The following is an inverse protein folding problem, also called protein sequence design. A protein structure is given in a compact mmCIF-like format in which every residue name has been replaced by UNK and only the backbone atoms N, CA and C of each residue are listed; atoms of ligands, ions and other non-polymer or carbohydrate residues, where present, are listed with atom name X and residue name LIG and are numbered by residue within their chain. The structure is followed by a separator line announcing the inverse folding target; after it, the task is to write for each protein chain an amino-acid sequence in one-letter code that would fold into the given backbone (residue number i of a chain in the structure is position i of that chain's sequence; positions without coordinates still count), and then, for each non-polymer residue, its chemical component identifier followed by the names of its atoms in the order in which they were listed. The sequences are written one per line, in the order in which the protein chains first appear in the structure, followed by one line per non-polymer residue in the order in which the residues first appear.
data_IF_280302760202
#
_entry.id   IF_280302760202
#
_cell.length_a   1.000
_cell.length_b   1.000
_cell.length_c   1.000
_cell.angle_alpha   90.00
_cell.angle_beta   90.00
_cell.angle_gamma   90.00
#
_symmetry.space_group_name_H-M   'P 1'
#
loop_
_entity.id
_entity.type
_entity.pdbx_description
1 polymer ?
#
# COMPACT_ATOMS: atom_id res chain seq x y z
N UNK A 1 -17.71 -24.96 11.15
CA UNK A 1 -18.94 -25.12 12.36
C UNK A 1 -19.98 -24.14 12.06
N UNK A 2 -21.03 -24.53 11.73
CA UNK A 2 -22.21 -23.63 12.04
C UNK A 2 -22.19 -23.15 13.54
N UNK A 3 -21.88 -21.98 13.68
CA UNK A 3 -21.92 -21.44 14.92
C UNK A 3 -23.66 -20.43 15.12
N UNK A 4 -24.06 -20.87 16.18
CA UNK A 4 -25.15 -20.71 16.43
C UNK A 4 -25.59 -18.84 16.35
N UNK A 5 -26.69 -18.47 15.77
CA UNK A 5 -27.09 -16.67 15.67
C UNK A 5 -26.87 -16.49 16.90
N UNK A 6 -27.44 -16.69 17.81
CA UNK A 6 -27.16 -16.32 19.05
C UNK A 6 -25.26 -15.87 19.44
N UNK A 7 -24.67 -16.93 19.27
CA UNK A 7 -23.43 -16.81 19.68
C UNK A 7 -22.37 -16.12 18.89
N UNK A 8 -23.14 -15.40 17.56
CA UNK A 8 -22.82 -14.75 16.68
C UNK A 8 -23.20 -13.27 17.32
N UNK A 9 -24.27 -13.55 17.52
CA UNK A 9 -24.65 -11.80 17.79
C UNK A 9 -23.71 -11.64 19.34
N UNK A 10 -23.61 -12.53 20.19
CA UNK A 10 -22.58 -12.12 21.57
C UNK A 10 -21.26 -11.93 20.76
N UNK A 11 -20.53 -12.36 19.73
CA UNK A 11 -19.50 -12.54 19.62
C UNK A 11 -19.13 -10.56 19.06
N UNK A 12 -20.10 -10.36 17.95
CA UNK A 12 -20.23 -9.34 17.29
C UNK A 12 -20.25 -7.86 18.43
N UNK A 13 -21.38 -8.49 19.59
CA UNK A 13 -21.12 -7.27 20.57
C UNK A 13 -20.01 -7.59 21.95
N UNK A 14 -19.49 -8.43 21.98
CA UNK A 14 -18.21 -8.43 22.82
C UNK A 14 -16.92 -8.20 22.63
N UNK A 15 -17.06 -8.36 21.05
CA UNK A 15 -16.00 -7.67 20.06
C UNK A 15 -15.63 -6.52 20.18
N UNK A 16 -17.17 -5.81 20.31
CA UNK A 16 -17.31 -3.98 19.97
C UNK A 16 -17.17 -3.78 19.49
N UNK A 17 -17.48 -4.69 17.47
CA UNK A 17 -17.87 -4.60 16.20
C UNK A 17 -18.98 -3.79 16.29
N UNK A 18 -19.90 -4.00 17.32
CA UNK A 18 -21.49 -3.44 16.93
C UNK A 18 -22.11 -3.44 18.40
N UNK A 19 -22.49 -2.32 18.76
CA UNK A 19 -23.01 -1.94 19.75
C UNK A 19 -24.49 -2.47 20.20
N UNK A 20 -25.22 -3.04 20.84
CA UNK A 20 -26.44 -3.62 21.16
C UNK A 20 -27.93 -3.01 20.53
N UNK A 21 -27.53 -1.62 20.82
CA UNK A 21 -28.48 -0.58 20.27
C UNK A 21 -28.28 -0.43 18.12
N UNK A 22 -27.12 -0.59 18.06
CA UNK A 22 -26.86 -0.55 16.62
C UNK A 22 -27.12 -1.64 15.78
N UNK A 23 -26.48 -3.19 16.84
CA UNK A 23 -27.36 -4.58 16.20
C UNK A 23 -28.75 -4.47 15.88
N UNK A 24 -29.15 -3.66 16.98
CA UNK A 24 -30.72 -4.51 17.12
C UNK A 24 -31.23 -2.90 15.51
N UNK A 25 -30.66 -1.56 15.74
CA UNK A 25 -31.32 -1.07 14.43
C UNK A 25 -31.29 -1.74 13.20
N UNK A 26 -30.07 -2.12 13.07
CA UNK A 26 -29.18 -2.76 11.99
C UNK A 26 -30.55 -3.81 11.24
N UNK A 27 -31.02 -5.15 12.55
CA UNK A 27 -31.51 -6.17 12.44
C UNK A 27 -33.03 -5.88 12.42
N UNK A 28 -33.67 -4.35 12.18
CA UNK A 28 -34.76 -3.66 12.02
C UNK A 28 -35.31 -4.35 13.57
N UNK A 29 -34.99 -4.44 14.60
CA UNK A 29 -35.48 -4.57 15.99
C UNK A 29 -35.58 -3.50 17.01
N UNK A 30 -36.28 -3.27 18.15
CA UNK A 30 -36.31 -1.92 19.12
C UNK A 30 -34.98 -2.31 19.70
N UNK A 31 -34.34 -1.17 19.63
CA UNK A 31 -32.99 -0.56 20.70
C UNK A 31 -33.07 -1.78 21.78
N UNK A 32 -34.20 -1.33 23.02
CA UNK A 32 -34.00 -2.39 23.69
C UNK A 32 -34.35 -4.23 23.90
N UNK A 33 -34.78 -4.79 22.56
CA UNK A 33 -34.70 -5.97 22.26
C UNK A 33 -33.26 -7.16 22.30
N UNK A 34 -31.82 -6.35 22.53
CA UNK A 34 -31.17 -7.22 22.46
C UNK A 34 -30.06 -6.39 23.79
N UNK A 35 -31.13 -5.85 25.08
CA UNK A 35 -30.03 -5.25 26.19
C UNK A 35 -29.47 -7.13 26.66
N UNK A 36 -30.08 -7.87 26.65
CA UNK A 36 -29.19 -9.40 27.64
C UNK A 36 -28.58 -9.99 26.47
N UNK A 37 -28.29 -9.61 25.32
CA UNK A 37 -28.21 -10.28 24.22
C UNK A 37 -26.87 -11.53 24.96
N UNK A 38 -25.74 -10.65 25.64
CA UNK A 38 -24.68 -11.04 26.38
C UNK A 38 -24.98 -12.02 27.82
N UNK A 39 -26.16 -11.93 28.01
CA UNK A 39 -26.20 -13.35 29.12
C UNK A 39 -27.02 -14.40 28.72
N UNK A 40 -26.35 -15.71 29.29
CA UNK A 40 -26.44 -16.61 28.67
C UNK A 40 -27.91 -17.52 29.06
N UNK A 41 -28.79 -16.76 30.07
CA UNK A 41 -30.36 -16.72 29.96
C UNK A 41 -31.34 -16.13 28.75
N UNK A 42 -30.20 -15.35 28.07
CA UNK A 42 -30.95 -14.72 26.68
C UNK A 42 -31.64 -16.10 26.25
N UNK A 43 -32.79 -15.64 25.86
CA UNK A 43 -33.32 -16.38 25.08
C UNK A 43 -34.15 -15.61 24.15
N UNK A 44 -34.52 -15.63 22.85
CA UNK A 44 -34.97 -14.40 21.83
C UNK A 44 -36.26 -15.15 21.61
N UNK A 45 -37.52 -14.69 21.04
CA UNK A 45 -38.54 -14.68 20.53
C UNK A 45 -38.31 -15.59 18.45
N UNK A 46 -38.95 -16.44 18.17
CA UNK A 46 -38.58 -17.02 16.82
C UNK A 46 -38.68 -15.54 15.86
N UNK A 47 -39.58 -14.73 16.19
CA UNK A 47 -39.29 -13.71 15.45
C UNK A 47 -37.90 -12.64 15.34
N UNK A 48 -37.80 -12.47 16.36
CA UNK A 48 -36.30 -12.14 16.86
C UNK A 48 -35.41 -12.72 16.19
N UNK A 49 -35.33 -13.87 16.30
CA UNK A 49 -34.21 -14.80 15.88
C UNK A 49 -34.40 -14.46 14.34
N UNK A 50 -35.63 -14.92 13.34
CA UNK A 50 -35.80 -14.45 12.22
C UNK A 50 -34.97 -13.13 11.77
N UNK A 51 -35.16 -12.03 12.21
CA UNK A 51 -34.79 -10.33 11.94
C UNK A 51 -33.30 -11.22 12.51
N UNK A 52 -32.38 -11.34 13.11
CA UNK A 52 -31.00 -11.81 13.53
C UNK A 52 -30.78 -12.63 12.67
N UNK A 53 -31.14 -13.79 12.04
CA UNK A 53 -30.75 -14.61 10.97
C UNK A 53 -30.72 -13.85 9.95
N UNK A 54 -31.36 -13.34 9.17
CA UNK A 54 -31.81 -12.64 8.49
C UNK A 54 -30.71 -11.38 8.26
N UNK A 55 -30.48 -10.89 8.83
CA UNK A 55 -29.30 -9.59 9.27
C UNK A 55 -27.98 -10.25 9.33
N UNK A 56 -27.79 -11.75 10.01
CA UNK A 56 -26.28 -12.35 9.78
C UNK A 56 -26.33 -12.54 8.41
N UNK A 57 -27.15 -13.67 7.82
CA UNK A 57 -26.84 -14.14 6.62
C UNK A 57 -26.67 -12.95 5.58
N UNK A 58 -27.15 -11.54 5.57
CA UNK A 58 -27.02 -10.43 5.04
C UNK A 58 -25.49 -10.00 5.39
N UNK A 59 -25.13 -9.86 6.38
CA UNK A 59 -23.93 -9.32 6.88
C UNK A 59 -22.72 -10.57 6.81
N UNK A 60 -23.00 -11.39 6.58
CA UNK A 60 -21.90 -12.17 7.63
C UNK A 60 -21.22 -13.65 6.16
N UNK A 61 -20.80 -13.29 5.40
CA UNK A 61 -19.82 -14.24 4.37
C UNK A 61 -19.05 -12.85 3.36
N UNK A 62 -19.01 -11.58 3.55
CA UNK A 62 -17.62 -10.86 3.17
C UNK A 62 -16.81 -10.29 3.83
N UNK A 63 -15.24 -11.17 4.34
CA UNK A 63 -14.93 -9.97 4.75
C UNK A 63 -14.99 -8.14 4.87
N UNK A 64 -14.72 -7.41 5.41
CA UNK A 64 -14.96 -5.91 5.38
C UNK A 64 -13.86 -5.73 4.26
N UNK A 65 -13.01 -6.30 4.16
CA UNK A 65 -11.67 -6.08 3.36
C UNK A 65 -11.04 -7.17 2.53
N UNK A 66 -10.75 -7.35 1.33
CA UNK A 66 -10.54 -8.02 0.21
C UNK A 66 -8.80 -8.12 0.50
N UNK A 67 -8.73 -9.08 0.22
CA UNK A 67 -7.06 -9.64 0.27
C UNK A 67 -6.81 -8.81 -1.39
N UNK A 68 -5.25 -8.17 -1.22
CA UNK A 68 -4.78 -7.59 -2.82
C UNK A 68 -5.10 -9.09 -4.01
N UNK A 69 -4.69 -10.23 -3.78
CA UNK A 69 -4.85 -10.78 -4.66
C UNK A 69 -6.14 -10.67 -5.20
N UNK A 70 -7.30 -10.73 -4.52
CA UNK A 70 -8.85 -10.75 -4.65
C UNK A 70 -8.88 -9.45 -5.62
N UNK A 71 -8.60 -8.19 -5.23
CA UNK A 71 -8.16 -6.85 -5.78
C UNK A 71 -8.18 -7.18 -7.13
N UNK A 72 -6.60 -7.81 -7.70
CA UNK A 72 -5.96 -8.20 -8.88
C UNK A 72 -6.45 -8.95 -9.59
N UNK A 73 -7.74 -9.82 -9.44
CA UNK A 73 -8.47 -10.79 -10.11
C UNK A 73 -9.90 -9.95 -10.21
N UNK A 74 -10.54 -9.02 -9.16
CA UNK A 74 -11.20 -8.10 -9.79
C UNK A 74 -10.67 -7.29 -10.85
N UNK A 75 -9.78 -5.93 -10.71
CA UNK A 75 -8.98 -5.89 -11.91
C UNK A 75 -8.80 -6.45 -12.99
N UNK A 76 -8.29 -7.76 -12.94
CA UNK A 76 -8.05 -8.78 -14.19
C UNK A 76 -8.95 -8.95 -14.86
N UNK A 77 -10.37 -9.53 -14.36
CA UNK A 77 -11.86 -9.49 -14.25
C UNK A 77 -12.54 -8.24 -15.17
N UNK A 78 -12.02 -6.89 -15.24
CA UNK A 78 -12.93 -5.66 -15.60
C UNK A 78 -13.51 -5.14 -14.54
N UNK A 79 -13.59 -5.40 -13.37
CA UNK A 79 -15.11 -5.20 -12.32
C UNK A 79 -14.18 -4.35 -11.02
N UNK A 80 -14.70 -3.16 -11.08
CA UNK A 80 -14.68 -1.77 -10.24
C UNK A 80 -14.22 -2.79 -8.80
N UNK A 81 -13.26 -1.74 -7.91
CA UNK A 81 -13.00 -2.28 -7.00
C UNK A 81 -12.83 -0.61 -5.96
N UNK A 82 -12.70 -0.78 -4.32
CA UNK A 82 -12.27 0.37 -3.99
C UNK A 82 -10.92 0.29 -3.26
N UNK A 83 -10.17 1.41 -3.72
CA UNK A 83 -9.06 1.21 -2.21
C UNK A 83 -8.81 2.16 -1.74
N UNK A 84 -8.63 2.31 -0.39
CA UNK A 84 -8.52 3.20 0.96
C UNK A 84 -7.21 3.73 1.11
N UNK A 85 -7.15 4.42 1.56
CA UNK A 85 -5.81 4.91 1.97
C UNK A 85 -5.95 5.38 3.39
N UNK A 86 -4.47 5.77 3.80
CA UNK A 86 -4.40 5.71 5.54
C UNK A 86 -4.85 6.95 6.33
N UNK A 87 -5.37 6.41 7.70
CA UNK A 87 -6.36 7.47 7.91
C UNK A 87 -5.02 8.81 8.38
N UNK A 88 -4.26 8.65 8.42
CA UNK A 88 -3.03 10.05 8.54
C UNK A 88 -2.78 10.66 7.46
N UNK A 89 -2.99 10.41 5.59
CA UNK A 89 -3.49 10.62 4.84
C UNK A 89 -4.90 11.39 4.58
N UNK A 90 -5.04 10.84 3.17
CA UNK A 90 -6.74 11.83 2.91
C UNK A 90 -7.86 10.68 3.82
N UNK A 91 -7.27 10.10 3.94
CA UNK A 91 -8.56 8.86 4.95
C UNK A 91 -9.78 8.50 3.56
N UNK A 92 -9.67 8.33 2.86
CA UNK A 92 -10.58 8.15 1.90
C UNK A 92 -10.64 6.98 0.99
N UNK A 93 -11.66 6.81 -0.05
CA UNK A 93 -11.94 5.83 -0.45
C UNK A 93 -12.11 6.08 -2.12
N UNK A 94 -11.37 5.30 -3.08
CA UNK A 94 -11.73 5.54 -4.48
C UNK A 94 -12.31 4.21 -5.44
N UNK A 95 -13.36 4.40 -6.07
CA UNK A 95 -13.46 3.56 -6.93
C UNK A 95 -12.54 3.30 -8.43
N UNK A 96 -11.95 2.03 -8.36
CA UNK A 96 -11.17 2.29 -9.07
C UNK A 96 -11.38 1.48 -10.74
N UNK A 97 -11.40 1.26 -11.67
CA UNK A 97 -10.94 0.16 -12.55
C UNK A 97 -9.95 0.58 -13.59
N UNK A 98 -9.40 -0.75 -14.13
CA UNK A 98 -8.10 -0.37 -14.98
C UNK A 98 -8.74 0.21 -16.32
N UNK A 99 -7.76 1.37 -17.02
CA UNK A 99 -8.12 2.33 -17.50
C UNK A 99 -8.51 1.59 -19.05
N UNK A 100 -7.91 0.35 -19.32
CA UNK A 100 -8.51 -0.24 -20.57
C UNK A 100 -9.73 -1.16 -20.56
N UNK A 101 -10.72 -1.32 -19.09
CA UNK A 101 -11.87 -1.59 -19.09
C UNK A 101 -12.83 -0.73 -19.03
N UNK A 102 -12.59 0.82 -18.83
CA UNK A 102 -13.45 2.09 -18.18
C UNK A 102 -14.45 1.90 -19.71
N UNK A 103 -15.71 1.57 -19.83
CA UNK A 103 -16.49 1.62 -20.14
C UNK A 103 -17.58 2.56 -20.10
N UNK A 104 -18.44 3.21 -21.20
CA UNK A 104 -19.28 4.44 -20.55
C UNK A 104 -20.62 3.71 -19.65
N UNK A 105 -20.36 3.02 -18.73
CA UNK A 105 -21.32 2.24 -18.16
C UNK A 105 -20.50 2.39 -16.73
N UNK A 106 -19.48 1.75 -16.59
CA UNK A 106 -18.06 2.37 -15.67
C UNK A 106 -17.98 3.88 -15.54
N UNK A 107 -17.78 4.89 -16.25
CA UNK A 107 -17.97 6.16 -16.17
C UNK A 107 -18.89 6.46 -15.65
N UNK A 108 -20.18 6.50 -16.18
CA UNK A 108 -21.60 6.37 -15.17
C UNK A 108 -21.50 6.08 -14.12
N UNK A 109 -21.34 4.54 -13.76
CA UNK A 109 -21.71 4.62 -12.28
C UNK A 109 -20.44 5.21 -11.20
N UNK A 110 -19.19 5.40 -11.70
CA UNK A 110 -18.44 6.39 -11.23
C UNK A 110 -19.04 7.92 -10.97
N UNK A 111 -19.37 8.42 -11.64
CA UNK A 111 -20.16 10.31 -11.72
C UNK A 111 -21.45 9.69 -11.24
N UNK A 112 -22.45 8.48 -11.29
CA UNK A 112 -23.53 8.74 -10.10
C UNK A 112 -23.47 8.41 -8.67
N UNK A 113 -22.33 7.44 -8.38
CA UNK A 113 -22.42 6.63 -7.37
C UNK A 113 -21.29 7.01 -6.26
N UNK A 114 -19.91 7.33 -6.96
CA UNK A 114 -19.06 7.91 -6.68
C UNK A 114 -18.62 9.59 -6.16
N UNK A 115 -19.32 10.06 -7.32
CA UNK A 115 -19.56 11.40 -7.32
C UNK A 115 -18.47 12.67 -7.01
N UNK A 116 -17.10 12.24 -6.92
CA UNK A 116 -15.83 12.37 -7.05
C UNK A 116 -15.43 12.91 -8.34
N UNK A 117 -14.37 13.37 -8.44
CA UNK A 117 -13.05 13.88 -9.64
C UNK A 117 -12.93 12.80 -10.63
N UNK A 118 -13.85 11.89 -11.53
CA UNK A 118 -13.16 11.30 -12.53
C UNK A 118 -11.91 11.40 -13.37
N UNK A 119 -10.89 11.28 -12.94
CA UNK A 119 -9.20 10.55 -12.98
C UNK A 119 -8.77 9.87 -13.77
N UNK A 120 -7.83 9.76 -14.72
CA UNK A 120 -7.30 9.12 -15.73
C UNK A 120 -5.64 8.83 -15.13
N UNK A 121 -5.27 7.99 -13.77
CA UNK A 121 -3.96 7.46 -13.90
C UNK A 121 -3.04 6.81 -14.75
N UNK A 122 -2.24 7.36 -15.28
CA UNK A 122 -1.06 6.86 -16.20
C UNK A 122 0.31 7.03 -15.46
N UNK A 123 1.21 6.01 -16.07
CA UNK A 123 2.45 5.74 -15.75
C UNK A 123 3.30 7.04 -16.60
N UNK A 124 3.94 7.38 -15.82
CA UNK A 124 4.87 8.53 -16.36
C UNK A 124 5.42 8.54 -17.86
N UNK A 125 5.95 7.31 -18.01
CA UNK A 125 6.51 6.86 -19.51
C UNK A 125 5.05 7.31 -20.53
N UNK A 126 3.88 7.06 -20.12
CA UNK A 126 2.81 7.38 -21.04
C UNK A 126 2.23 8.82 -21.28
N UNK A 127 2.30 9.63 -20.01
CA UNK A 127 2.42 10.72 -20.13
C UNK A 127 3.27 11.39 -20.63
N UNK A 128 4.79 11.45 -20.79
CA UNK A 128 5.71 12.37 -21.42
C UNK A 128 5.33 11.54 -23.10
N UNK A 129 5.11 10.16 -23.57
CA UNK A 129 4.72 9.72 -24.88
C UNK A 129 3.50 11.13 -25.42
N UNK A 130 2.45 11.22 -24.50
CA UNK A 130 1.48 12.16 -25.10
C UNK A 130 1.83 13.48 -25.09
N UNK A 131 3.01 14.00 -24.47
CA UNK A 131 3.65 15.72 -24.03
C UNK A 131 2.58 16.30 -23.36
N UNK A 132 1.99 15.70 -22.33
CA UNK A 132 1.20 16.01 -21.28
C UNK A 132 1.73 17.05 -20.39
N UNK A 133 1.62 18.05 -20.87
CA UNK A 133 2.33 19.16 -19.53
C UNK A 133 1.27 19.24 -18.37
N UNK A 134 1.93 19.64 -17.14
CA UNK A 134 1.50 19.25 -15.89
C UNK A 134 0.38 20.92 -15.88
N UNK A 135 -0.79 20.42 -14.78
CA UNK A 135 -1.86 21.87 -14.93
C UNK A 135 -1.35 22.82 -14.26
N UNK A 136 -0.12 22.71 -13.21
CA UNK A 136 0.60 23.50 -12.76
C UNK A 136 2.10 23.69 -12.43
N UNK A 137 2.88 24.81 -12.74
CA UNK A 137 4.64 24.71 -12.85
C UNK A 137 5.32 25.01 -11.75
N UNK A 138 4.15 25.18 -10.53
CA UNK A 138 4.29 24.97 -9.11
C UNK A 138 3.14 24.38 -8.59
N UNK A 139 3.42 23.16 -8.36
CA UNK A 139 2.34 22.50 -7.57
C UNK A 139 2.86 23.07 -6.06
N UNK A 140 1.25 23.20 -5.65
CA UNK A 140 1.76 23.89 -3.71
C UNK A 140 0.25 22.84 -3.53
N UNK A 141 -0.71 21.82 -3.95
CA UNK A 141 -1.57 20.87 -3.48
C UNK A 141 -0.63 20.43 -2.62
N UNK A 142 -1.50 19.78 -1.05
CA UNK A 142 -0.89 19.28 -0.06
C UNK A 142 -0.03 17.68 -0.21
N UNK A 143 -1.06 17.07 -1.18
CA UNK A 143 -0.63 15.60 -0.92
C UNK A 143 0.56 15.55 -2.55
N UNK A 144 0.32 17.10 -3.52
CA UNK A 144 1.44 16.58 -4.42
C UNK A 144 0.80 15.97 -5.37
N UNK A 145 -0.17 15.81 -5.78
CA UNK A 145 -0.85 15.08 -6.59
C UNK A 145 -0.76 15.66 -8.00
N UNK A 146 -0.31 14.60 -8.92
CA UNK A 146 1.19 15.31 -10.32
C UNK A 146 -0.72 15.18 -11.42
N UNK A 147 -1.34 16.51 -11.08
CA UNK A 147 -2.00 17.09 -12.50
C UNK A 147 -1.32 17.57 -13.69
N UNK A 148 -2.04 16.29 -14.89
CA UNK A 148 -1.22 17.50 -15.96
C UNK A 148 -3.00 18.35 -16.27
N UNK A 149 -2.46 18.83 -17.77
CA UNK A 149 -3.62 19.61 -18.40
C UNK A 149 -4.98 18.30 -18.51
N UNK A 150 -5.76 19.39 -18.61
CA UNK A 150 -6.92 18.24 -18.97
C UNK A 150 -7.19 17.79 -20.49
N UNK A 151 -7.55 16.95 -20.76
CA UNK A 151 -7.74 16.52 -22.31
C UNK A 151 -8.75 15.99 -22.82
N UNK A 152 -9.34 15.68 -24.00
CA UNK A 152 -10.09 15.27 -24.63
C UNK A 152 -9.81 14.21 -26.10
N UNK A 153 -10.81 13.43 -26.28
CA UNK A 153 -9.99 12.81 -27.80
C UNK A 153 -10.60 13.67 -28.76
N UNK A 154 -9.64 13.83 -29.38
CA UNK A 154 -9.93 14.44 -30.85
C UNK A 154 -11.09 14.50 -31.97
N UNK A 155 -11.33 12.86 -31.76
CA UNK A 155 -12.16 12.29 -32.77
C UNK A 155 -13.26 11.17 -32.08
N UNK A 156 -14.40 11.24 -32.70
CA UNK A 156 -15.07 10.48 -31.75
C UNK A 156 -15.89 10.43 -30.24
N UNK A 157 -15.99 12.16 -29.97
CA UNK A 157 -17.14 12.48 -29.19
C UNK A 157 -17.39 13.90 -29.13
N UNK A 158 -18.57 13.95 -28.57
CA UNK A 158 -19.91 14.79 -28.78
C UNK A 158 -19.33 16.31 -28.02
N UNK A 159 -19.76 16.88 -26.85
CA UNK A 159 -19.45 17.97 -25.97
C UNK A 159 -17.80 17.49 -25.15
N UNK A 160 -18.05 16.49 -25.22
CA UNK A 160 -16.87 15.40 -24.44
C UNK A 160 -17.19 15.33 -22.84
N UNK A 161 -18.34 15.38 -22.25
CA UNK A 161 -18.37 15.90 -20.78
C UNK A 161 -19.06 13.83 -20.25
N UNK A 162 -20.11 13.70 -21.49
CA UNK A 162 -20.86 12.21 -21.55
C UNK A 162 -20.00 11.07 -20.97
N UNK A 163 -20.64 10.51 -20.10
CA UNK A 163 -20.25 9.15 -19.89
C UNK A 163 -19.61 8.13 -21.17
N UNK A 164 -20.03 8.72 -22.57
CA UNK A 164 -19.30 7.74 -23.64
C UNK A 164 -18.12 8.52 -24.31
N UNK A 165 -18.34 9.63 -23.66
CA UNK A 165 -17.34 11.16 -24.75
C UNK A 165 -15.75 10.24 -23.61
N UNK A 166 -15.97 10.36 -22.05
CA UNK A 166 -14.87 10.47 -21.19
C UNK A 166 -14.06 8.99 -21.52
N UNK A 167 -15.66 8.12 -21.52
CA UNK A 167 -14.70 6.38 -22.20
C UNK A 167 -13.81 6.76 -23.20
N UNK A 168 -14.72 7.23 -24.42
CA UNK A 168 -13.51 7.60 -25.59
C UNK A 168 -12.55 7.96 -25.59
N UNK A 169 -12.29 8.86 -24.57
CA UNK A 169 -11.05 9.78 -24.68
C UNK A 169 -9.96 8.90 -23.48
N UNK A 170 -10.17 8.54 -22.61
CA UNK A 170 -9.96 7.24 -22.06
C UNK A 170 -9.09 6.38 -22.76
N UNK A 171 -10.19 5.62 -23.83
CA UNK A 171 -9.31 4.77 -25.00
C UNK A 171 -8.35 5.24 -25.45
N UNK A 172 -8.16 6.18 -26.33
CA UNK A 172 -7.31 7.00 -26.62
C UNK A 172 -6.25 7.21 -26.02
N UNK A 173 -6.18 7.73 -24.86
CA UNK A 173 -5.32 8.51 -24.24
C UNK A 173 -4.06 7.06 -23.58
N UNK A 174 -5.23 6.02 -23.74
CA UNK A 174 -4.06 4.70 -23.09
C UNK A 174 -3.41 3.75 -24.61
N UNK A 175 -3.92 4.02 -25.80
CA UNK A 175 -4.26 3.32 -26.87
C UNK A 175 -2.35 3.76 -27.41
N UNK A 176 -1.57 2.50 -27.64
CA UNK A 176 -0.05 2.62 -27.66
C UNK A 176 0.02 3.31 -28.91
N UNK A 177 -0.84 3.05 -29.82
CA UNK A 177 -0.76 3.12 -31.14
C UNK A 177 -0.94 5.05 -31.55
N UNK A 178 -2.00 5.67 -30.27
CA UNK A 178 -2.10 6.54 -30.10
C UNK A 178 -0.96 7.94 -29.44
N UNK A 179 -1.16 8.61 -30.51
CA UNK A 179 0.07 10.39 -29.74
C UNK A 179 -0.96 11.06 -29.39
N UNK A 180 0.03 12.51 -28.99
CA UNK A 180 -0.27 13.80 -29.22
C UNK A 180 -1.02 14.74 -30.17
N UNK A 181 -0.83 14.20 -31.20
CA UNK A 181 -2.27 14.61 -32.19
C UNK A 181 -3.63 14.20 -32.16
N UNK A 182 -3.75 13.05 -31.69
CA UNK A 182 -4.92 12.09 -31.29
C UNK A 182 -5.88 13.15 -30.10
N UNK A 183 -5.21 13.88 -29.29
CA UNK A 183 -5.84 14.35 -28.62
C UNK A 183 -6.02 15.70 -28.50
N UNK A 184 -6.90 16.53 -27.57
CA UNK A 184 -7.10 18.20 -27.56
C UNK A 184 -7.16 18.28 -26.14
N UNK A 185 -6.34 19.89 -26.10
CA UNK A 185 -6.46 20.35 -25.15
C UNK A 185 -7.11 21.64 -24.71
N UNK A 186 -7.74 22.26 -23.70
CA UNK A 186 -8.33 21.26 -22.74
C UNK A 186 -9.50 20.42 -22.89
N UNK A 187 -9.89 19.16 -22.16
CA UNK A 187 -11.07 18.57 -21.87
C UNK A 187 -11.77 18.39 -20.79
N UNK A 188 -12.33 17.24 -20.91
CA UNK A 188 -13.13 16.69 -19.30
C UNK A 188 -12.71 15.53 -18.69
N UNK A 189 -11.36 14.56 -19.33
CA UNK A 189 -10.45 13.91 -18.26
C UNK A 189 -9.11 14.53 -17.97
N UNK A 190 -9.10 13.94 -17.14
CA UNK A 190 -8.14 14.82 -16.04
C UNK A 190 -6.98 13.22 -15.74
N UNK A 191 -6.20 13.45 -16.42
CA UNK A 191 -4.74 13.03 -16.16
C UNK A 191 -4.17 12.80 -15.08
N UNK A 192 -3.44 12.42 -14.43
CA UNK A 192 -2.83 12.36 -13.39
C UNK A 192 -1.78 11.50 -13.39
N UNK A 193 -0.43 11.68 -13.20
CA UNK A 193 1.36 11.53 -13.37
C UNK A 193 1.47 10.34 -12.66
N UNK A 194 1.68 9.26 -12.54
CA UNK A 194 2.27 8.21 -11.39
C UNK A 194 3.43 8.16 -11.26
N UNK A 195 3.73 8.93 -9.85
CA UNK A 195 5.20 8.48 -9.42
C UNK A 195 5.89 6.63 -10.10
N UNK A 196 7.10 7.41 -10.28
CA UNK A 196 7.89 5.88 -10.94
C UNK A 196 8.63 5.29 -9.66
N UNK A 197 8.18 3.85 -9.52
CA UNK A 197 8.12 3.11 -8.17
C UNK A 197 6.94 2.90 -7.87
N UNK A 198 5.62 3.91 -8.23
CA UNK A 198 4.01 3.35 -7.78
C UNK A 198 4.03 3.88 -6.43
N UNK A 199 3.22 3.08 -5.84
CA UNK A 199 2.57 2.69 -3.98
C UNK A 199 4.29 2.96 -3.15
N UNK A 200 5.42 1.92 -3.64
CA UNK A 200 6.34 1.88 -2.91
C UNK A 200 7.20 3.04 -2.43
N UNK A 201 7.11 4.44 -3.50
CA UNK A 201 7.00 6.07 -3.34
C UNK A 201 6.29 6.77 -2.88
N UNK A 202 4.86 6.75 -3.56
CA UNK A 202 3.85 7.90 -2.56
C UNK A 202 2.92 6.75 -3.16
N UNK A 203 2.44 6.67 -1.64
CA UNK A 203 0.98 5.63 -1.02
C UNK A 203 -0.18 6.25 -1.61
N UNK A 204 -0.57 6.80 -2.79
CA UNK A 204 -1.37 7.73 -3.18
C UNK A 204 -2.81 6.53 -4.22
N UNK A 205 -3.85 6.96 -4.53
CA UNK A 205 -4.98 6.19 -5.58
C UNK A 205 -4.48 5.62 -6.55
N UNK A 206 -3.66 7.38 -7.39
CA UNK A 206 -2.65 6.95 -8.50
C UNK A 206 -2.12 6.89 -8.69
N UNK A 207 -1.04 6.27 -7.66
CA UNK A 207 0.07 5.29 -7.50
C UNK A 207 -0.57 3.66 -7.79
N UNK A 208 -1.42 3.43 -6.79
CA UNK A 208 -2.47 2.37 -6.46
C UNK A 208 -3.06 1.65 -7.83
N UNK A 209 -4.05 2.57 -8.82
CA UNK A 209 -4.31 2.17 -10.21
C UNK A 209 -3.64 1.54 -10.79
N UNK A 210 -2.30 2.51 -11.03
CA UNK A 210 -1.67 2.14 -12.10
C UNK A 210 -0.73 0.10 -11.62
N UNK A 211 -0.28 0.48 -10.35
CA UNK A 211 0.37 -0.65 -9.95
C UNK A 211 -1.02 -2.08 -10.24
N UNK A 212 -2.39 -2.37 -9.56
CA UNK A 212 -3.00 -3.36 -9.77
C UNK A 212 -3.38 -3.53 -11.08
N UNK A 213 -3.35 -2.62 -11.47
CA UNK A 213 -3.63 -2.57 -13.32
C UNK A 213 -2.54 -3.45 -13.96
N UNK A 214 -1.20 -2.82 -13.80
CA UNK A 214 0.43 -3.72 -13.82
C UNK A 214 0.59 -5.06 -13.12
N UNK A 215 -0.41 -5.08 -11.94
CA UNK A 215 -0.34 -6.80 -11.32
C UNK A 215 -1.24 -7.45 -12.25
N UNK A 216 -2.37 -6.89 -12.30
CA UNK A 216 -3.12 -7.84 -13.48
C UNK A 216 -2.61 -8.47 -14.55
N UNK A 217 -1.40 -8.11 -15.25
CA UNK A 217 -1.06 -8.00 -16.43
C UNK A 217 -1.51 -7.28 -17.76
N UNK A 218 -2.40 -5.98 -16.83
CA UNK A 218 -3.06 -5.05 -17.97
C UNK A 218 -2.23 -4.00 -18.25
N UNK A 219 -2.69 -3.02 -19.03
CA UNK A 219 -2.61 -1.67 -19.50
C UNK A 219 -2.04 -0.46 -18.03
N UNK A 220 -0.39 -0.31 -17.74
CA UNK A 220 -0.29 0.43 -16.25
C UNK A 220 -1.00 1.85 -16.04
N UNK A 221 -1.99 1.81 -16.45
CA UNK A 221 -3.31 2.74 -16.18
C UNK A 221 -4.89 2.64 -15.53
N UNK A 222 -4.89 3.68 -14.64
CA UNK A 222 -6.34 3.44 -13.93
C UNK A 222 -7.40 4.47 -13.89
N UNK A 223 -9.02 4.23 -14.07
CA UNK A 223 -9.65 5.61 -13.75
C UNK A 223 -9.98 5.36 -12.47
N UNK A 224 -9.90 6.34 -11.56
CA UNK A 224 -10.20 6.49 -9.83
C UNK A 224 -11.09 7.98 -9.98
N UNK A 225 -12.20 7.47 -9.27
CA UNK A 225 -13.08 8.31 -8.75
C UNK A 225 -13.17 8.61 -6.77
N UNK A 226 -12.84 9.80 -6.70
CA UNK A 226 -13.21 9.77 -4.70
C UNK A 226 -14.71 9.64 -4.73
N UNK A 227 -15.40 8.41 -3.48
CA UNK A 227 -16.17 8.05 -2.98
C UNK A 227 -16.50 9.35 -2.18
N UNK A 228 -18.26 10.04 -2.40
CA UNK A 228 -18.40 11.26 -0.87
C UNK A 228 -20.55 10.43 -0.80
N UNK A 229 -20.37 11.15 0.28
CA UNK A 229 -21.81 10.58 0.97
C UNK A 229 -23.10 11.60 0.00
N UNK A 230 -23.93 11.27 0.52
CA UNK A 230 -25.23 12.14 -0.09
C UNK A 230 -25.26 13.96 0.34
N UNK A 231 -24.71 13.77 1.65
CA UNK A 231 -24.27 15.28 2.18
C UNK A 231 -23.60 15.87 1.36
N UNK A 232 -22.49 15.23 0.59
CA UNK A 232 -21.26 15.72 -0.05
C UNK A 232 -20.26 15.89 0.87
N UNK A 233 -19.93 14.89 1.84
CA UNK A 233 -19.00 14.69 3.13
C UNK A 233 -18.16 13.63 2.36
N UNK A 234 -16.55 13.43 1.90
CA UNK A 234 -16.03 12.00 1.80
C UNK A 234 -16.77 11.12 2.62
N UNK A 235 -16.98 9.94 2.51
CA UNK A 235 -16.76 8.68 2.89
C UNK A 235 -15.75 8.32 3.00
N UNK A 236 -16.17 7.54 4.28
CA UNK A 236 -14.94 7.00 5.12
C UNK A 236 -14.96 5.75 5.03
N UNK A 237 -14.67 4.36 5.92
CA UNK A 237 -14.48 3.12 5.77
C UNK A 237 -15.92 2.84 6.11
N UNK A 238 -16.48 3.42 7.33
CA UNK A 238 -17.62 2.70 7.94
C UNK A 238 -18.58 2.74 6.43
N UNK A 239 -18.49 4.16 5.73
CA UNK A 239 -19.68 4.35 4.54
C UNK A 239 -19.04 3.40 3.31
N UNK A 240 -17.83 3.62 2.82
CA UNK A 240 -17.68 2.62 2.55
C UNK A 240 -17.90 0.72 2.33
N UNK A 241 -18.00 0.20 3.35
CA UNK A 241 -18.75 -0.63 3.53
C UNK A 241 -19.86 -0.61 3.23
N UNK A 242 -20.85 0.04 3.92
CA UNK A 242 -22.11 0.73 3.32
C UNK A 242 -22.34 0.22 1.72
N UNK A 243 -21.49 1.13 1.05
CA UNK A 243 -21.52 1.12 -0.28
C UNK A 243 -21.05 0.13 -0.83
N UNK A 244 -20.37 -0.64 -0.80
CA UNK A 244 -19.78 -2.09 -1.44
C UNK A 244 -20.74 -3.08 -0.92
N UNK A 245 -21.70 -3.17 0.57
CA UNK A 245 -23.02 -3.99 0.53
C UNK A 245 -24.09 -3.30 -0.60
N UNK A 246 -24.00 -2.18 -1.17
CA UNK A 246 -24.83 -2.30 -2.13
C UNK A 246 -24.95 -2.21 -3.19
N UNK A 247 -23.67 -2.41 -3.29
CA UNK A 247 -22.83 -2.08 -4.90
C UNK A 247 -22.35 -3.21 -5.82
N UNK A 248 -21.42 -3.84 -5.04
CA UNK A 248 -21.01 -4.87 -4.70
C UNK A 248 -19.30 -5.59 -4.84
N UNK A 249 -18.73 -3.95 -5.27
CA UNK A 249 -17.30 -3.86 -5.01
C UNK A 249 -16.39 -4.05 -3.73
N UNK A 250 -15.43 -5.15 -3.98
CA UNK A 250 -14.59 -5.50 -2.98
C UNK A 250 -13.53 -4.19 -2.42
N UNK A 251 -13.24 -4.09 -1.25
CA UNK A 251 -12.51 -2.75 -0.61
C UNK A 251 -11.14 -3.60 -0.08
N UNK A 252 -10.20 -3.10 -0.60
CA UNK A 252 -8.72 -3.22 -0.27
C UNK A 252 -8.25 -2.17 0.40
N UNK A 253 -6.90 -2.04 0.84
CA UNK A 253 -6.19 -0.90 1.10
C UNK A 253 -4.80 -0.71 0.68
N UNK A 254 -4.26 0.29 0.34
CA UNK A 254 -3.21 0.67 0.04
C UNK A 254 -1.41 0.36 0.63
N UNK A 255 -1.95 0.24 2.20
CA UNK A 255 -1.22 -0.46 2.70
C UNK A 255 -0.74 -1.78 2.42
N UNK A 256 -1.82 -2.97 2.39
CA UNK A 256 -2.36 -4.01 2.04
C UNK A 256 -1.53 -4.26 0.58
N UNK A 257 -1.56 -3.32 0.01
CA UNK A 257 -0.94 -3.18 -1.58
C UNK A 257 0.27 -3.18 -1.57
N UNK A 258 0.95 -1.78 -0.77
CA UNK A 258 2.62 -1.93 -0.38
C UNK A 258 3.52 -2.77 0.35
N UNK A 259 2.74 -3.91 1.29
CA UNK A 259 3.10 -4.60 1.74
C UNK A 259 3.06 -6.25 0.75
N UNK A 260 2.21 -6.23 -0.05
CA UNK A 260 2.10 -7.21 -1.14
C UNK A 260 3.16 -7.13 -2.47
N UNK A 261 3.25 -5.60 -2.48
CA UNK A 261 4.40 -5.58 -3.57
C UNK A 261 6.20 -5.48 -3.20
N UNK A 262 6.29 -5.25 -1.78
CA UNK A 262 7.13 -5.31 -1.03
C UNK A 262 7.70 -6.91 -0.84
N UNK A 263 6.68 -7.58 -0.65
CA UNK A 263 7.22 -9.06 -0.93
C UNK A 263 6.93 -9.92 -1.97
N UNK A 264 6.60 -9.28 -3.50
CA UNK A 264 6.35 -9.90 -4.99
C UNK A 264 7.25 -9.17 -5.59
N UNK A 265 7.40 -7.73 -5.61
CA UNK A 265 8.43 -7.31 -6.86
C UNK A 265 10.33 -7.37 -6.33
N UNK A 266 10.91 -7.55 -7.25
CA UNK A 266 12.30 -7.54 -6.49
C UNK A 266 12.80 -6.37 -7.10
N UNK A 267 13.02 -5.85 -5.39
CA UNK A 267 13.15 -4.55 -5.54
C UNK A 267 14.98 -3.86 -5.58
N UNK A 268 15.74 -4.82 -5.14
CA UNK A 268 16.57 -4.98 -5.23
C UNK A 268 17.85 -5.87 -6.49
N UNK A 269 19.08 -5.28 -6.65
CA UNK A 269 20.39 -5.82 -7.72
C UNK A 269 21.29 -5.64 -7.53
N UNK A 270 21.63 -6.56 -7.08
CA UNK A 270 23.02 -6.83 -7.05
C UNK A 270 23.77 -6.60 -8.21
N UNK A 271 25.05 -5.50 -7.85
CA UNK A 271 26.08 -4.90 -8.53
C UNK A 271 27.09 -5.28 -8.74
N UNK A 272 28.08 -5.45 -7.39
CA UNK A 272 29.18 -6.43 -7.49
C UNK A 272 29.82 -6.52 -6.05
N UNK A 273 30.75 -6.68 -5.91
CA UNK A 273 31.19 -7.38 -4.60
C UNK A 273 32.91 -7.16 -4.38
N UNK A 274 33.53 -6.56 -2.92
CA UNK A 274 34.86 -6.69 -3.29
C UNK A 274 34.87 -6.75 -1.32
N UNK A 275 36.35 -7.10 -1.34
CA UNK A 275 36.58 -7.49 0.45
C UNK A 275 37.64 -5.97 0.19
N UNK A 276 37.32 -5.95 1.58
CA UNK A 276 38.44 -5.22 2.06
C UNK A 276 38.50 -4.85 3.78
N UNK A 277 39.74 -3.86 4.48
CA UNK A 277 40.06 -4.16 5.87
C UNK A 277 39.42 -2.57 6.35
N UNK A 278 38.86 -2.56 7.48
CA UNK A 278 37.90 -1.96 8.35
C UNK A 278 39.04 -1.91 9.54
N UNK A 279 39.36 -0.73 10.65
CA UNK A 279 39.36 -1.26 11.89
C UNK A 279 38.44 -0.97 12.50
N UNK A 280 37.28 -1.47 12.81
CA UNK A 280 36.16 -2.09 12.67
C UNK A 280 36.26 -3.26 12.27
N UNK A 281 36.25 -4.38 12.83
CA UNK A 281 36.18 -5.46 12.88
C UNK A 281 36.91 -6.60 12.07
N UNK A 282 38.07 -5.75 11.62
CA UNK A 282 39.32 -6.29 10.74
C UNK A 282 38.73 -6.13 9.24
N UNK A 283 38.50 -7.38 8.49
CA UNK A 283 38.67 -7.96 7.17
C UNK A 283 37.14 -8.13 6.76
N UNK A 284 36.58 -7.55 6.04
CA UNK A 284 35.10 -7.39 5.41
C UNK A 284 34.92 -8.21 3.88
N UNK A 285 33.80 -8.78 3.59
CA UNK A 285 33.21 -8.83 2.24
C UNK A 285 32.12 -7.52 1.69
N UNK A 286 32.62 -6.35 1.10
CA UNK A 286 31.48 -5.58 0.64
C UNK A 286 30.64 -5.57 -0.19
N UNK A 287 29.16 -5.72 -0.27
CA UNK A 287 28.29 -6.36 -1.53
C UNK A 287 27.58 -5.06 -1.41
N UNK A 288 27.30 -4.37 -2.88
CA UNK A 288 27.01 -3.26 -3.38
C UNK A 288 25.60 -3.67 -4.12
N UNK A 289 24.28 -3.17 -3.95
CA UNK A 289 23.07 -3.70 -3.81
C UNK A 289 22.52 -1.78 -5.00
N UNK A 290 22.08 -2.05 -5.25
CA UNK A 290 21.10 -0.68 -6.16
C UNK A 290 19.11 -1.29 -5.72
N UNK A 291 19.13 -0.31 -5.06
CA UNK A 291 17.32 -0.45 -5.18
C UNK A 291 16.73 0.80 -6.40
N UNK A 292 16.06 -0.51 -6.82
CA UNK A 292 15.61 -0.35 -8.04
C UNK A 292 14.67 1.14 -8.14
N UNK A 293 13.67 1.23 -6.84
CA UNK A 293 12.61 1.94 -6.64
C UNK A 293 13.11 3.24 -6.87
N UNK A 294 13.94 3.79 -5.73
CA UNK A 294 14.44 5.18 -5.63
C UNK A 294 16.07 4.77 -6.29
N UNK A 295 16.43 4.34 -7.06
CA UNK A 295 18.18 4.19 -7.33
C UNK A 295 18.99 3.88 -7.07
N UNK A 296 18.64 4.54 -5.88
CA UNK A 296 19.94 4.60 -4.35
C UNK A 296 21.02 3.12 -4.15
N UNK A 297 21.95 3.47 -4.17
CA UNK A 297 23.05 1.58 -3.42
C UNK A 297 22.59 2.02 -1.92
N UNK A 298 22.47 0.74 -1.91
CA UNK A 298 22.69 -0.16 -0.49
C UNK A 298 24.04 -0.99 -0.48
N UNK A 299 24.72 -1.15 0.33
CA UNK A 299 25.45 -1.72 0.86
C UNK A 299 25.43 -2.42 1.82
N UNK A 300 26.19 -3.98 1.65
CA UNK A 300 26.63 -4.91 2.54
C UNK A 300 27.56 -5.04 3.22
N UNK A 301 27.66 -5.44 4.47
CA UNK A 301 28.99 -5.80 5.10
C UNK A 301 28.98 -7.52 5.37
N UNK A 302 29.28 -7.97 5.00
CA UNK A 302 29.17 -9.06 5.47
C UNK A 302 30.53 -9.78 6.06
N UNK A 303 30.77 -10.53 7.70
CA UNK A 303 31.75 -11.21 7.56
C UNK A 303 31.38 -12.94 7.70
N UNK A 304 32.05 -13.48 7.94
CA UNK A 304 32.05 -14.90 7.60
C UNK A 304 31.43 -15.48 6.56
N UNK A 305 30.48 -16.30 6.68
CA UNK A 305 29.48 -16.81 5.85
C UNK A 305 28.43 -16.97 6.45
N UNK A 306 27.22 -16.57 5.61
CA UNK A 306 25.48 -16.99 6.04
C UNK A 306 25.31 -18.65 5.41
N UNK A 307 24.92 -19.16 7.39
CA UNK A 307 24.51 -20.51 6.88
C UNK A 307 23.15 -20.67 6.44
N UNK A 308 22.85 -21.57 5.94
CA UNK A 308 21.00 -21.42 5.97
C UNK A 308 20.75 -22.37 6.91
N UNK A 309 19.33 -21.43 7.28
CA UNK A 309 19.05 -22.63 8.60
C UNK A 309 19.76 -22.41 9.86
N UNK A 310 20.57 -21.66 9.75
CA UNK A 310 21.30 -21.32 11.38
C UNK A 310 21.03 -19.47 11.38
N UNK A 311 20.55 -19.11 12.67
CA UNK A 311 20.16 -17.79 13.29
C UNK A 311 21.75 -16.82 12.26
N UNK A 312 21.38 -15.79 11.70
CA UNK A 312 22.75 -15.15 11.62
C UNK A 312 22.53 -13.62 12.21
N UNK A 313 23.32 -13.27 13.19
CA UNK A 313 23.96 -11.82 13.12
C UNK A 313 23.56 -10.51 12.34
N UNK A 314 22.46 -9.78 12.25
CA UNK A 314 22.42 -9.19 11.19
C UNK A 314 22.09 -7.81 11.87
N UNK A 315 22.20 -6.67 11.27
CA UNK A 315 21.22 -5.40 11.21
C UNK A 315 21.34 -4.51 10.00
N UNK A 316 20.05 -4.18 10.01
CA UNK A 316 19.51 -3.45 9.09
C UNK A 316 20.24 -1.84 9.57
N UNK A 317 20.87 -0.96 8.85
CA UNK A 317 21.41 0.23 9.61
C UNK A 317 21.15 1.41 8.57
N UNK A 318 20.34 2.38 8.65
CA UNK A 318 20.39 3.87 8.03
C UNK A 318 21.35 4.29 8.45
N UNK A 319 22.21 4.79 7.30
CA UNK A 319 23.63 5.68 7.45
C UNK A 319 23.18 6.91 8.07
N UNK A 320 23.83 7.54 8.66
CA UNK A 320 23.75 9.09 9.73
C UNK A 320 25.03 9.97 9.34
N UNK A 321 25.07 10.65 8.81
CA UNK A 321 26.07 11.57 8.47
C UNK A 321 26.72 11.99 9.53
N UNK A 322 25.88 12.47 10.69
CA UNK A 322 26.08 13.21 11.76
C UNK A 322 25.94 12.07 13.08
N UNK A 323 25.84 11.12 13.11
CA UNK A 323 26.30 9.90 13.72
C UNK A 323 27.16 9.23 13.45
N UNK A 324 27.17 8.70 12.51
CA UNK A 324 28.22 7.54 12.09
C UNK A 324 29.45 8.55 11.15
N UNK A 325 29.36 9.48 10.75
CA UNK A 325 30.78 10.51 9.93
C UNK A 325 31.04 11.69 11.23
N UNK A 326 30.09 12.44 11.08
CA UNK A 326 30.64 13.49 11.99
C UNK A 326 30.91 13.07 13.63
N UNK A 327 30.48 12.04 14.23
CA UNK A 327 30.70 11.75 15.20
C UNK A 327 29.63 12.49 16.66
N UNK A 328 28.36 13.52 15.62
CA UNK A 328 27.53 13.70 17.24
C UNK A 328 27.38 13.22 18.00
N UNK A 329 27.43 13.87 19.55
CA UNK A 329 27.08 13.38 20.71
C UNK A 329 26.16 12.53 20.85
N UNK A 330 25.77 11.80 20.81
CA UNK A 330 24.29 11.08 21.09
C UNK A 330 24.05 9.81 21.23
N UNK A 331 22.90 9.03 21.72
CA UNK A 331 22.70 7.34 21.81
C UNK A 331 23.24 7.06 20.69
N UNK A 332 23.01 7.35 19.46
CA UNK A 332 23.25 6.92 17.98
C UNK A 332 24.93 6.92 17.40
N UNK A 333 25.71 8.05 18.28
CA UNK A 333 26.59 7.88 17.75
C UNK A 333 27.80 7.17 17.64
N UNK A 334 28.30 6.73 16.51
CA UNK A 334 29.16 5.87 15.93
C UNK A 334 28.77 4.23 16.18
N UNK A 335 27.38 4.29 15.92
CA UNK A 335 26.34 3.06 15.85
C UNK A 335 26.54 2.00 15.02
N UNK A 336 27.10 2.56 13.47
CA UNK A 336 27.52 1.32 12.39
C UNK A 336 29.13 0.84 12.64
N UNK A 337 30.00 1.51 13.38
CA UNK A 337 31.20 1.28 14.00
C UNK A 337 31.40 0.42 15.23
N UNK A 338 30.35 0.47 16.35
CA UNK A 338 29.94 -0.63 17.17
C UNK A 338 29.45 -1.62 17.05
N UNK A 339 28.44 -2.05 15.82
CA UNK A 339 28.14 -2.89 15.45
C UNK A 339 29.20 -3.72 14.78
N UNK A 340 29.62 -3.14 13.56
CA UNK A 340 31.36 -3.99 12.78
C UNK A 340 31.94 -4.38 14.04
N UNK A 341 32.43 -3.81 15.05
CA UNK A 341 32.95 -4.41 16.22
C UNK A 341 32.19 -5.48 16.67
N UNK A 342 30.96 -5.48 17.42
CA UNK A 342 30.47 -6.40 17.49
C UNK A 342 29.87 -7.63 16.42
N UNK A 343 30.02 -7.69 15.70
CA UNK A 343 30.25 -8.55 14.17
C UNK A 343 31.69 -8.89 14.41
N UNK A 344 32.90 -8.04 14.20
CA UNK A 344 33.99 -8.47 14.42
C UNK A 344 34.68 -9.32 15.01
N UNK A 345 33.76 -9.70 16.37
CA UNK A 345 34.21 -10.20 17.60
C UNK A 345 33.56 -11.05 17.74
N UNK A 346 31.46 -11.06 17.69
CA UNK A 346 31.33 -12.62 16.48
C UNK A 346 31.60 -13.42 15.93
N UNK A 347 32.38 -13.05 14.84
CA UNK A 347 33.36 -13.79 14.36
C UNK A 347 32.41 -13.95 12.22
N UNK A 348 31.20 -13.62 12.64
CA UNK A 348 30.10 -14.23 11.47
C UNK A 348 28.79 -12.97 11.40
N UNK A 349 28.64 -12.37 10.52
CA UNK A 349 26.91 -11.79 10.71
C UNK A 349 27.34 -10.52 9.04
N UNK A 350 25.97 -9.95 9.13
CA UNK A 350 25.59 -9.11 8.12
C UNK A 350 25.03 -7.73 8.87
N UNK A 351 25.46 -6.45 8.16
CA UNK A 351 25.59 -5.07 8.51
C UNK A 351 24.83 -4.81 6.92
N UNK A 352 23.03 -4.28 6.76
CA UNK A 352 22.70 -4.24 5.55
C UNK A 352 23.03 -2.43 5.67
N UNK A 353 23.56 -1.66 5.18
CA UNK A 353 23.66 -0.29 4.83
C UNK A 353 23.11 0.63 4.35
N UNK A 354 21.80 1.10 4.77
CA UNK A 354 20.66 1.77 3.78
C UNK A 354 21.10 3.14 3.35
N UNK A 355 21.51 3.82 2.09
CA UNK A 355 21.98 5.21 1.91
C UNK A 355 20.99 6.20 1.89
N UNK A 356 20.03 5.75 1.55
CA UNK A 356 18.58 7.01 1.59
C UNK A 356 19.11 8.38 1.78
N UNK A 357 17.76 9.00 1.95
CA UNK A 357 18.68 10.49 1.74
C UNK A 357 19.29 11.02 2.85
N UNK A 358 20.63 11.32 2.65
CA UNK A 358 21.86 11.42 3.46
C UNK A 358 21.37 12.66 4.66
N UNK A 359 21.37 12.74 5.35
CA UNK A 359 20.89 14.40 6.25
C UNK A 359 20.48 13.58 7.65
N UNK A 360 19.07 14.00 8.11
CA UNK A 360 18.87 14.02 9.50
C UNK A 360 18.67 12.85 10.26
N UNK A 361 18.80 11.57 9.65
CA UNK A 361 18.68 10.70 10.51
C UNK A 361 17.03 10.37 10.51
N UNK A 362 16.24 11.10 10.28
CA UNK A 362 14.37 11.20 10.46
C UNK A 362 13.93 10.56 9.48
N UNK A 363 12.98 9.64 9.21
CA UNK A 363 12.59 8.92 8.56
C UNK A 363 11.01 9.67 8.29
N UNK A 364 10.82 10.12 7.20
CA UNK A 364 9.22 10.53 6.36
C UNK A 364 8.45 9.18 6.89
N UNK A 365 7.03 9.71 6.92
CA UNK A 365 6.45 8.91 7.02
C UNK A 365 6.06 7.43 5.54
N UNK A 366 6.40 7.11 5.81
CA UNK A 366 6.21 5.65 4.66
C UNK A 366 7.62 5.56 3.98
N UNK A 367 8.27 5.90 4.58
CA UNK A 367 10.34 5.61 3.80
C UNK A 367 10.53 4.68 4.83
N UNK A 368 9.85 4.34 6.26
CA UNK A 368 10.57 3.57 7.19
C UNK A 368 10.12 2.00 6.96
N UNK A 369 8.89 1.73 6.64
CA UNK A 369 8.58 0.65 5.65
C UNK A 369 8.98 -0.27 4.44
N UNK A 370 9.34 1.23 3.21
CA UNK A 370 10.32 0.84 2.21
C UNK A 370 11.92 0.22 2.77
N UNK A 371 12.56 1.07 3.73
CA UNK A 371 13.60 0.59 3.83
C UNK A 371 13.53 -0.62 4.66
N UNK A 372 12.39 -0.91 5.47
CA UNK A 372 12.73 -2.30 6.08
C UNK A 372 12.69 -3.27 5.20
N UNK A 373 11.58 -3.12 4.15
CA UNK A 373 11.75 -4.15 2.50
C UNK A 373 12.60 -3.96 1.86
N UNK A 374 13.33 -3.11 1.63
CA UNK A 374 15.02 -3.44 0.84
C UNK A 374 15.73 -4.00 1.71
N UNK A 375 15.70 -3.30 3.05
CA UNK A 375 16.35 -4.36 3.91
C UNK A 375 16.59 -5.93 4.03
N UNK A 376 15.23 -6.03 3.65
CA UNK A 376 15.05 -7.97 4.09
C UNK A 376 14.97 -8.45 2.84
N UNK A 377 14.65 -7.87 1.84
CA UNK A 377 15.29 -8.57 0.73
C UNK A 377 16.51 -9.06 0.32
N UNK A 378 17.45 -7.56 0.95
CA UNK A 378 18.90 -8.32 0.58
C UNK A 378 19.10 -9.21 1.45
N UNK A 379 18.64 -8.73 2.62
CA UNK A 379 18.94 -10.43 3.49
C UNK A 379 18.29 -11.58 2.79
N UNK A 380 16.86 -11.80 2.79
CA UNK A 380 16.92 -12.68 1.83
C UNK A 380 17.72 -13.55 0.43
N UNK A 381 18.01 -12.35 0.08
CA UNK A 381 18.68 -12.57 -1.00
C UNK A 381 20.73 -12.93 -0.84
N UNK A 382 20.89 -12.71 0.41
CA UNK A 382 22.07 -13.28 1.29
C UNK A 382 21.99 -14.64 1.84
N UNK A 383 20.93 -15.30 1.62
CA UNK A 383 20.19 -16.53 2.49
C UNK A 383 19.75 -16.13 3.85
N UNK A 384 19.72 -15.30 3.90
CA UNK A 384 19.44 -15.25 5.86
C UNK A 384 17.83 -15.43 5.93
N UNK A 385 17.63 -16.91 6.68
CA UNK A 385 15.93 -17.00 6.87
C UNK A 385 15.79 -16.56 8.38
N UNK A 386 16.86 -17.36 9.14
CA UNK A 386 16.89 -16.68 11.05
C UNK A 386 17.90 -15.66 11.33
N UNK A 387 17.11 -14.70 11.99
CA UNK A 387 18.70 -14.06 12.49
C UNK A 387 18.25 -13.64 13.91
N UNK A 388 19.51 -13.07 14.51
CA UNK A 388 19.09 -12.37 15.58
C UNK A 388 20.11 -10.84 15.32
N UNK A 389 18.98 -10.44 16.05
CA UNK A 389 18.78 -8.88 15.23
C UNK A 389 19.49 -8.01 16.79
N UNK A 390 20.90 -7.34 15.44
CA UNK A 390 21.98 -6.12 16.09
C UNK A 390 20.89 -4.73 16.55
N UNK A 391 20.48 -4.22 17.55
CA UNK A 391 20.03 -3.44 17.55
C UNK A 391 19.26 -2.71 19.23
N UNK A 392 19.32 -1.38 19.12
CA UNK A 392 18.93 -1.30 20.60
C UNK A 392 17.49 -0.76 20.66
N UNK A 393 16.61 -0.62 19.46
CA UNK A 393 15.00 -0.36 19.29
C UNK A 393 14.60 -2.03 19.22
N UNK A 394 13.57 -1.97 19.61
CA UNK A 394 12.44 -2.81 19.22
C UNK A 394 11.59 -2.49 17.53
N UNK A 395 11.87 -2.99 16.26
CA UNK A 395 11.19 -2.11 15.61
C UNK A 395 9.89 -3.75 15.30
N UNK A 396 8.99 -2.65 14.81
CA UNK A 396 7.40 -3.58 14.81
C UNK A 396 8.00 -4.90 13.40
N UNK A 397 7.75 -5.72 14.04
CA UNK A 397 8.20 -7.14 14.08
C UNK A 397 7.32 -7.89 12.65
N UNK A 398 6.06 -7.24 12.46
CA UNK A 398 5.04 -7.68 11.62
C UNK A 398 5.22 -7.35 10.51
N UNK A 399 6.18 -6.61 9.90
CA UNK A 399 6.93 -6.49 8.63
C UNK A 399 8.03 -7.28 7.98
N UNK A 400 8.57 -7.73 9.01
CA UNK A 400 9.64 -8.91 8.56
C UNK A 400 9.31 -10.19 8.35
N UNK A 401 8.28 -10.48 9.07
CA UNK A 401 7.53 -12.10 8.52
C UNK A 401 7.21 -12.55 7.21
N UNK A 402 6.49 -10.95 6.69
CA UNK A 402 6.01 -11.33 5.24
C UNK A 402 7.01 -11.57 4.43
N UNK A 403 8.10 -11.77 4.54
CA UNK A 403 9.62 -11.94 3.91
C UNK A 403 10.45 -13.31 4.35
N UNK A 404 9.99 -13.89 5.04
CA UNK A 404 10.41 -15.28 5.68
C UNK A 404 11.75 -15.15 6.38
N UNK A 405 11.66 -14.37 7.09
CA UNK A 405 12.65 -13.62 7.82
C UNK A 405 12.29 -13.81 9.10
N UNK A 406 12.89 -14.78 10.10
CA UNK A 406 12.54 -15.13 11.38
C UNK A 406 13.59 -14.36 12.49
N UNK A 407 13.29 -13.39 13.40
CA UNK A 407 13.83 -13.04 14.81
C UNK A 407 13.91 -13.90 15.67
N UNK A 408 15.17 -14.94 15.93
CA UNK A 408 15.10 -15.66 16.64
C UNK A 408 15.14 -15.64 18.05
N UNK A 409 15.97 -13.73 17.89
CA UNK A 409 16.60 -13.20 19.47
C UNK A 409 17.01 -11.67 18.86
N UNK A 410 17.15 -11.34 20.11
CA UNK A 410 17.78 -9.69 19.79
C UNK A 410 19.06 -9.67 20.70
N UNK A 411 19.77 -8.74 19.74
CA UNK A 411 21.08 -8.32 20.43
C UNK A 411 21.67 -7.10 20.41
N UNK A 412 21.63 -6.35 21.92
CA UNK A 412 21.61 -5.12 22.15
C UNK A 412 23.12 -4.45 21.03
N UNK A 413 23.39 -3.58 20.70
CA UNK A 413 24.60 -2.60 20.17
C UNK A 413 25.25 -2.62 21.59
N UNK A 414 26.83 -2.71 21.99
CA UNK A 414 27.51 -2.68 22.90
C UNK A 414 27.77 -0.66 23.07
N UNK A 415 27.83 -0.27 24.01
CA UNK A 415 28.27 1.07 23.97
C UNK A 415 29.70 1.36 23.53
#
# INVERSE_FOLDING_TARGET
MNTSPITRVRELVTSGVMTKAGLARAAGLHTNTLRDCTEDTWNPTAETLAKLEGFLVANDERPVLASIEEIIDEARNGRMYILVDDEDRENEGDLIIPAQMATPQAINFMATHGRGLICLALAKARVDHLNLQPMSRNNKESMQTAFTISIEAKEGVTTGISAADRARTISVAIDAAKGPDDLVTPGHVFPLMAREGGTLVRAGHTEAAVDISRLAGLNPSGVICEIMNEDGTMARLDDLVTFARRHDPKIGTIRDLIAYRMRNDHLVERLGERAFTSDYGGQWRMITYRDRVAGNEAYVLQKGHVVPGEPTLARVHPISVFDDVLGQPGPRKRTLQRAMQAIGEHGAGVIVILTGRVGTGEWQHGEELRNIGIGSQILVDLGVSDMVLLSNSRPDLVALEGYGLTITSHQPIPE
#
